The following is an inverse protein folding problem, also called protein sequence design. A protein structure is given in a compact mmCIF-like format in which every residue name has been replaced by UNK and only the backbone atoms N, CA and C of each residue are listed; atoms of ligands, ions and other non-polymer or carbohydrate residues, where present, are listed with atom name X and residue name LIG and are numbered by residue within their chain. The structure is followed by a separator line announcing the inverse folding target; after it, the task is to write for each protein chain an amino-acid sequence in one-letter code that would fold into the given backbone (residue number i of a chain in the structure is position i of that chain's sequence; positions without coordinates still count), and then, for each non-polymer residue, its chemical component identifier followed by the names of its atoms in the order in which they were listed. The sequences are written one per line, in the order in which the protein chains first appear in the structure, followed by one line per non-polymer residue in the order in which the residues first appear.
data_IF_042891814704
#
_entry.id   IF_042891814704
#
_cell.length_a   1.000
_cell.length_b   1.000
_cell.length_c   1.000
_cell.angle_alpha   90.00
_cell.angle_beta   90.00
_cell.angle_gamma   90.00
#
_symmetry.space_group_name_H-M   'P 1'
#
loop_
_entity.id
_entity.type
_entity.pdbx_description
1 polymer ?
#
# COMPACT_ATOMS: atom_id res chain seq x y z
N UNK A 1 -8.67 -6.94 -8.11
CA UNK A 1 -8.48 -6.59 -8.85
C UNK A 1 -8.68 -6.89 -10.29
N UNK A 2 -7.59 -7.95 -11.01
CA UNK A 2 -7.92 -9.12 -11.20
C UNK A 2 -9.28 -9.46 -11.78
N UNK A 3 -9.90 -10.31 -10.86
CA UNK A 3 -11.49 -10.71 -10.12
C UNK A 3 -12.57 -9.77 -10.65
N UNK A 4 -12.30 -8.29 -10.48
CA UNK A 4 -12.92 -7.33 -10.95
C UNK A 4 -13.55 -7.64 -12.61
N UNK A 5 -11.88 -7.61 -12.93
CA UNK A 5 -11.91 -7.29 -14.86
C UNK A 5 -12.14 -8.67 -15.31
N UNK A 6 -12.16 -9.99 -14.77
CA UNK A 6 -12.51 -10.99 -15.46
C UNK A 6 -13.92 -11.14 -14.94
N UNK A 7 -14.39 -10.47 -14.53
CA UNK A 7 -16.00 -10.89 -14.37
C UNK A 7 -16.97 -9.76 -15.40
N UNK A 8 -18.28 -9.95 -15.37
CA UNK A 8 -18.98 -9.55 -16.43
C UNK A 8 -20.37 -8.70 -15.46
N UNK A 9 -20.68 -9.25 -14.42
CA UNK A 9 -21.58 -9.13 -13.71
C UNK A 9 -21.31 -8.23 -12.77
N UNK A 10 -22.77 -7.17 -12.99
CA UNK A 10 -22.07 -5.72 -12.06
C UNK A 10 -22.44 -6.12 -10.35
N UNK A 11 -23.29 -7.00 -9.92
CA UNK A 11 -23.46 -7.24 -8.41
C UNK A 11 -21.87 -7.17 -8.11
N UNK A 12 -21.39 -8.17 -8.82
CA UNK A 12 -20.22 -9.20 -7.69
C UNK A 12 -18.89 -7.63 -8.32
N UNK A 13 -19.03 -7.09 -9.70
CA UNK A 13 -18.31 -5.70 -9.69
C UNK A 13 -18.37 -5.08 -8.67
N UNK A 14 -19.41 -4.40 -7.78
CA UNK A 14 -19.66 -3.61 -7.09
C UNK A 14 -19.16 -4.40 -5.81
N UNK A 15 -19.32 -5.50 -5.26
CA UNK A 15 -19.07 -5.90 -4.28
C UNK A 15 -17.26 -6.11 -4.02
N UNK A 16 -16.71 -6.38 -5.31
CA UNK A 16 -15.13 -5.88 -5.40
C UNK A 16 -14.59 -5.18 -5.17
N UNK A 17 -15.50 -3.63 -5.62
CA UNK A 17 -14.54 -2.27 -5.52
C UNK A 17 -15.03 -2.19 -3.64
N UNK A 18 -16.34 -2.72 -3.09
CA UNK A 18 -16.18 -2.26 -1.72
C UNK A 18 -15.43 -3.03 -0.52
N UNK A 19 -14.97 -3.84 -0.55
CA UNK A 19 -13.84 -4.94 -0.43
C UNK A 19 -12.69 -4.33 -1.05
N UNK A 20 -12.30 -3.77 -2.08
CA UNK A 20 -10.75 -3.28 -2.31
C UNK A 20 -10.51 -1.91 -1.63
N UNK A 21 -12.03 -1.07 -1.37
CA UNK A 21 -11.58 0.13 -0.82
C UNK A 21 -11.41 -0.18 0.43
N UNK A 22 -12.35 -1.26 1.22
CA UNK A 22 -11.65 -1.50 3.07
C UNK A 22 -10.21 -1.81 2.75
N UNK A 23 -9.56 -2.48 1.92
CA UNK A 23 -8.66 -3.28 2.06
C UNK A 23 -7.44 -2.33 1.80
N UNK A 24 -7.44 -1.54 0.72
CA UNK A 24 -6.84 -0.61 0.61
C UNK A 24 -6.59 0.88 1.50
N UNK A 25 -7.61 0.81 2.80
CA UNK A 25 -7.91 1.47 3.41
C UNK A 25 -7.00 0.64 4.21
N UNK A 26 -6.59 -0.56 5.04
CA UNK A 26 -6.27 -1.48 5.96
C UNK A 26 -4.88 -1.40 5.56
N UNK A 27 -4.48 -0.93 4.51
CA UNK A 27 -3.34 -0.66 3.67
C UNK A 27 -2.34 0.08 4.31
N UNK A 28 -2.85 1.28 4.56
CA UNK A 28 -2.79 3.03 5.15
C UNK A 28 -2.59 2.54 6.26
N UNK A 29 -3.67 1.97 7.10
CA UNK A 29 -3.39 1.48 8.38
C UNK A 29 -1.72 0.84 8.97
N UNK A 30 -1.97 -0.70 8.42
CA UNK A 30 -0.60 -0.95 8.33
C UNK A 30 0.86 0.04 8.25
N UNK A 31 0.99 0.58 7.02
CA UNK A 31 1.92 1.64 6.64
C UNK A 31 2.24 2.75 7.92
N UNK A 32 1.21 3.15 8.58
CA UNK A 32 1.27 3.91 9.51
C UNK A 32 1.54 3.51 10.66
N UNK A 33 0.97 2.08 10.82
CA UNK A 33 1.71 1.81 12.18
C UNK A 33 3.39 1.55 12.16
N UNK A 34 3.76 0.89 10.98
CA UNK A 34 5.15 0.90 10.56
C UNK A 34 5.92 2.06 10.80
N UNK A 35 5.50 3.21 10.50
CA UNK A 35 6.19 4.57 10.17
C UNK A 35 5.77 5.47 11.34
N UNK A 36 5.28 4.92 12.28
CA UNK A 36 5.34 5.85 13.51
C UNK A 36 5.67 4.99 14.66
N UNK A 37 5.26 4.04 14.76
CA UNK A 37 5.34 3.02 15.55
C UNK A 37 6.42 1.94 15.64
N UNK A 38 6.76 1.33 14.73
CA UNK A 38 8.06 0.62 14.13
C UNK A 38 9.49 1.07 14.38
N UNK A 39 9.38 2.11 13.27
CA UNK A 39 10.30 3.11 12.70
C UNK A 39 10.93 3.82 14.02
N UNK A 40 12.12 4.22 14.13
CA UNK A 40 12.91 5.16 14.95
C UNK A 40 13.81 6.21 14.47
N UNK A 41 14.08 7.09 14.98
CA UNK A 41 14.86 8.24 14.51
C UNK A 41 16.37 7.79 13.99
N UNK A 42 17.18 6.94 14.46
CA UNK A 42 18.48 6.17 14.02
C UNK A 42 17.89 5.08 12.56
N UNK A 43 16.86 4.89 12.32
CA UNK A 43 16.76 4.17 11.15
C UNK A 43 15.90 5.26 9.93
N UNK A 44 15.32 6.36 10.14
CA UNK A 44 15.22 7.39 9.38
C UNK A 44 16.76 8.73 8.98
N UNK A 45 17.50 7.97 10.21
CA UNK A 45 19.11 8.59 9.84
C UNK A 45 19.81 7.69 8.73
N UNK A 46 19.39 6.53 8.94
CA UNK A 46 20.20 5.13 8.14
C UNK A 46 19.66 5.30 6.74
N UNK A 47 18.38 5.32 6.63
CA UNK A 47 17.43 5.26 5.25
C UNK A 47 16.97 7.01 4.93
N UNK A 48 17.65 8.12 4.50
CA UNK A 48 16.99 9.29 4.65
C UNK A 48 15.72 9.26 3.37
N UNK A 49 15.40 8.23 2.30
CA UNK A 49 14.67 8.44 2.02
C UNK A 49 12.98 7.59 2.52
N UNK A 50 13.08 6.74 3.67
CA UNK A 50 12.09 6.21 4.05
C UNK A 50 11.08 6.82 4.48
N UNK A 51 11.03 8.40 4.98
CA UNK A 51 9.66 8.91 4.96
C UNK A 51 9.02 9.63 3.63
N UNK A 52 10.34 9.64 2.65
CA UNK A 52 9.05 9.94 1.34
C UNK A 52 8.71 8.21 0.49
N UNK A 53 8.97 7.06 1.16
CA UNK A 53 8.19 5.66 0.43
C UNK A 53 7.00 5.83 1.52
N UNK A 54 7.39 5.79 2.72
CA UNK A 54 5.90 5.59 3.62
C UNK A 54 4.63 6.56 2.86
N UNK A 55 5.24 7.90 2.61
CA UNK A 55 4.31 8.49 2.29
C UNK A 55 3.98 8.30 0.61
N UNK A 56 4.63 7.95 -0.46
CA UNK A 56 4.46 7.59 -1.95
C UNK A 56 3.41 6.11 -1.50
N UNK A 57 3.94 5.59 -0.71
CA UNK A 57 3.02 3.94 -0.50
C UNK A 57 1.69 4.67 -0.34
N UNK A 58 1.21 4.99 0.72
CA UNK A 58 0.37 5.55 1.75
C UNK A 58 -0.54 6.48 0.63
N UNK A 59 -0.13 7.29 -0.42
CA UNK A 59 -0.97 7.59 -1.54
C UNK A 59 -1.35 7.01 -2.89
N UNK A 60 -0.29 6.06 -3.06
CA UNK A 60 -0.75 4.77 -3.73
C UNK A 60 -1.91 4.17 -2.98
N UNK A 61 -1.90 3.81 -1.48
CA UNK A 61 -3.13 2.99 -1.02
C UNK A 61 -4.44 4.05 -1.63
N UNK A 62 -4.44 5.07 -1.50
CA UNK A 62 -5.04 6.46 -1.11
C UNK A 62 -5.99 6.38 -2.21
N UNK A 63 -7.50 7.58 -2.24
CA UNK A 63 -8.13 7.60 -3.30
C UNK A 63 -7.70 7.59 -4.98
N UNK A 64 -6.40 8.59 -4.48
CA UNK A 64 -5.48 8.78 -6.00
C UNK A 64 -5.05 7.31 -6.75
N UNK A 65 -4.95 6.48 -6.07
CA UNK A 65 -4.28 5.13 -6.35
C UNK A 65 -5.13 4.08 -6.34
N UNK A 66 -4.79 3.03 -5.53
CA UNK A 66 -5.54 1.54 -5.08
C UNK A 66 -7.27 1.34 -4.85
N UNK A 67 -7.20 2.62 -4.04
CA UNK A 67 -8.81 2.71 -3.25
C UNK A 67 -9.65 3.48 -4.80
N UNK A 68 -9.20 4.07 -5.72
CA UNK A 68 -10.00 5.01 -6.45
C UNK A 68 -9.91 4.32 -8.22
N UNK A 69 -9.13 3.24 -8.25
CA UNK A 69 -8.75 2.58 -9.28
C UNK A 69 -9.64 0.79 -9.28
N UNK A 70 -9.33 0.51 -10.35
CA UNK A 70 -9.50 -0.92 -10.89
C UNK A 70 -8.36 -1.69 -11.84
N UNK A 71 -7.10 -0.93 -11.77
CA UNK A 71 -5.98 -0.85 -12.77
C UNK A 71 -5.11 -1.83 -11.80
N UNK A 72 -4.60 -2.91 -12.56
CA UNK A 72 -3.92 -4.09 -11.57
C UNK A 72 -2.58 -3.23 -11.86
N UNK A 73 -2.06 -2.66 -12.20
CA UNK A 73 -0.91 -1.89 -12.66
C UNK A 73 -0.68 -1.19 -11.46
N UNK A 74 -1.88 0.30 -11.05
CA UNK A 74 -1.71 1.12 -9.86
C UNK A 74 -1.27 -0.33 -8.14
N UNK A 75 -1.72 -1.04 -8.57
CA UNK A 75 -1.83 -2.46 -7.07
C UNK A 75 -0.25 -3.10 -7.19
N UNK A 76 0.09 -3.45 -8.43
CA UNK A 76 1.80 -3.26 -8.22
C UNK A 76 3.11 -2.60 -7.89
N UNK A 77 2.69 -1.05 -8.74
CA UNK A 77 2.87 -0.31 -8.18
C UNK A 77 3.31 -0.25 -6.20
N UNK A 78 2.03 0.06 -5.54
CA UNK A 78 1.92 -0.37 -4.76
C UNK A 78 2.86 -1.30 -3.41
N UNK A 79 2.74 -2.68 -4.30
CA UNK A 79 3.51 -3.82 -3.70
C UNK A 79 4.79 -3.58 -3.89
N UNK A 80 5.23 -2.89 -5.30
CA UNK A 80 6.72 -2.58 -5.09
C UNK A 80 7.40 -1.79 -3.92
N UNK A 81 6.34 -0.74 -3.67
CA UNK A 81 6.72 0.30 -2.67
C UNK A 81 6.74 -0.63 -1.31
N UNK A 82 5.91 -1.25 -0.93
CA UNK A 82 5.54 -2.11 0.07
C UNK A 82 7.10 -2.72 0.09
N UNK A 83 7.38 -3.30 -0.77
CA UNK A 83 8.33 -4.04 -0.90
C UNK A 83 9.87 -3.48 -0.53
N UNK A 84 9.77 -2.28 -0.83
CA UNK A 84 11.21 -1.62 -0.79
C UNK A 84 11.24 -1.50 1.14
N UNK A 85 9.75 -1.29 1.45
CA UNK A 85 9.81 -0.53 2.98
C UNK A 85 10.49 -2.20 3.62
N UNK A 86 9.85 -3.23 3.44
CA UNK A 86 9.66 -4.47 3.58
C UNK A 86 11.73 -5.07 3.80
N UNK A 87 12.22 -4.67 2.73
CA UNK A 87 13.51 -5.12 2.66
C UNK A 87 14.45 -4.24 3.95
N UNK A 88 13.96 -3.06 3.87
CA UNK A 88 14.56 -1.90 5.09
C UNK A 88 13.99 -2.55 6.26
N UNK A 89 12.04 -2.66 6.55
CA UNK A 89 12.17 -2.96 7.75
C UNK A 89 13.12 -4.29 8.57
N UNK A 90 13.44 -5.24 7.36
CA UNK A 90 14.07 -6.69 7.77
C UNK A 90 15.69 -6.39 7.94
N UNK A 91 16.23 -5.20 7.47
CA UNK A 91 17.55 -5.03 7.06
C UNK A 91 17.61 -3.99 8.78
N UNK A 92 16.76 -3.36 9.41
CA UNK A 92 16.92 -3.18 11.05
C UNK A 92 16.79 -4.11 11.91
N UNK A 93 16.57 -5.38 11.47
CA UNK A 93 16.45 -6.81 12.16
C UNK A 93 17.56 -7.27 12.58
N UNK A 94 18.61 -7.34 11.84
CA UNK A 94 19.93 -8.01 11.74
C UNK A 94 20.74 -6.68 12.74
#
# INVERSE_FOLDING_TARGET
MEKYAASSDPDFKSRAVAVKEVRSHQVKEHLWVLWTDYFKPNHFEAYPNLHTLFNEATKLAGATGTKGTNDVAVADKLLAKIEEISEIFWATKK
#
